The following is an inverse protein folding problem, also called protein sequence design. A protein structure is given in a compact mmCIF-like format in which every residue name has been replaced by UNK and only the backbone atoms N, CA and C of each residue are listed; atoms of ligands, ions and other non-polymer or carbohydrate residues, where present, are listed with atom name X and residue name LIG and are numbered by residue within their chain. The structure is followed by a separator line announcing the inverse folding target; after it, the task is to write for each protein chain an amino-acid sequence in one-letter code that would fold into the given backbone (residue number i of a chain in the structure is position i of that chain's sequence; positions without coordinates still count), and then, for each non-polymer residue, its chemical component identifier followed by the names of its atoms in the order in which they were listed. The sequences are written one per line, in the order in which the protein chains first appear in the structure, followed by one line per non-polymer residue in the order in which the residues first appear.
data_IF_171661905973
#
_entry.id   IF_171661905973
#
_cell.length_a   1.000
_cell.length_b   1.000
_cell.length_c   1.000
_cell.angle_alpha   90.00
_cell.angle_beta   90.00
_cell.angle_gamma   90.00
#
_symmetry.space_group_name_H-M   'P 1'
#
loop_
_entity.id
_entity.type
_entity.pdbx_description
1 polymer ?
#
# COMPACT_ATOMS: atom_id res chain seq x y z
N UNK A 1 -1.55 -24.56 6.97
CA UNK A 1 -1.39 -23.16 6.43
C UNK A 1 -0.58 -22.45 7.93
N UNK A 2 -1.62 -22.28 9.04
CA UNK A 2 -1.31 -21.25 10.09
C UNK A 2 -0.17 -21.55 10.80
N UNK A 3 0.18 -23.01 11.18
CA UNK A 3 1.47 -23.58 11.00
C UNK A 3 2.58 -23.21 10.48
N UNK A 4 2.72 -23.16 9.17
CA UNK A 4 3.86 -22.72 8.30
C UNK A 4 4.19 -21.42 8.05
N UNK A 5 2.73 -20.50 8.72
CA UNK A 5 2.99 -19.30 8.73
C UNK A 5 3.46 -18.72 9.77
N UNK A 6 3.54 -19.74 11.24
CA UNK A 6 3.97 -19.57 12.41
C UNK A 6 5.61 -19.58 12.12
N UNK A 7 5.76 -20.74 11.74
CA UNK A 7 7.53 -21.20 11.94
C UNK A 7 8.06 -20.54 11.35
N UNK A 8 7.24 -20.12 9.70
CA UNK A 8 8.18 -18.46 9.45
C UNK A 8 8.25 -17.71 9.76
N UNK A 9 7.38 -16.83 10.44
CA UNK A 9 7.59 -15.81 11.45
C UNK A 9 8.79 -16.27 12.45
N UNK A 10 8.60 -16.94 13.23
CA UNK A 10 9.63 -17.75 14.45
C UNK A 10 11.32 -17.49 13.52
N UNK A 11 11.47 -18.21 12.49
CA UNK A 11 12.73 -18.30 11.68
C UNK A 11 13.18 -16.85 11.40
N UNK A 12 11.69 -15.66 10.56
CA UNK A 12 12.42 -14.88 10.63
C UNK A 12 12.60 -13.83 11.56
N UNK A 13 11.98 -13.57 12.66
CA UNK A 13 12.61 -13.12 14.30
C UNK A 13 14.11 -13.63 14.68
N UNK A 14 13.95 -15.25 14.60
CA UNK A 14 15.93 -15.57 14.95
C UNK A 14 16.69 -15.31 14.51
N UNK A 15 16.61 -15.10 12.76
CA UNK A 15 17.49 -14.54 11.59
C UNK A 15 17.85 -12.87 12.07
N UNK A 16 16.95 -12.12 12.33
CA UNK A 16 16.67 -10.75 12.90
C UNK A 16 17.75 -10.31 14.21
N UNK A 17 17.17 -10.97 15.30
CA UNK A 17 17.63 -11.25 16.08
C UNK A 17 19.30 -11.58 16.19
N UNK A 18 19.60 -12.65 15.20
CA UNK A 18 20.87 -12.34 14.93
C UNK A 18 21.45 -11.63 14.60
N UNK A 19 21.39 -11.45 13.50
CA UNK A 19 21.70 -10.18 12.43
C UNK A 19 21.99 -8.83 13.10
N UNK A 20 20.98 -8.85 13.82
CA UNK A 20 20.99 -7.32 14.79
C UNK A 20 21.82 -7.03 15.46
N UNK A 21 22.45 -8.70 16.59
CA UNK A 21 23.29 -8.63 17.07
C UNK A 21 24.73 -8.52 16.85
N UNK A 22 24.73 -9.42 15.41
CA UNK A 22 26.81 -8.84 14.63
C UNK A 22 26.55 -7.67 14.30
N UNK A 23 25.40 -7.09 13.43
CA UNK A 23 25.44 -5.72 12.94
C UNK A 23 25.48 -4.34 13.80
N UNK A 24 24.48 -4.33 14.36
CA UNK A 24 24.25 -3.41 15.66
C UNK A 24 25.07 -3.12 17.17
N UNK A 25 26.49 -2.74 17.11
CA UNK A 25 26.95 -2.42 18.25
C UNK A 25 26.15 -1.64 18.99
N UNK A 26 25.41 -1.79 20.28
CA UNK A 26 25.01 -0.87 20.65
C UNK A 26 26.21 0.50 21.40
N UNK A 27 26.81 0.87 20.69
CA UNK A 27 26.89 2.43 21.15
C UNK A 27 26.60 2.55 23.25
N UNK A 28 27.01 2.48 24.07
CA UNK A 28 26.91 2.28 25.29
C UNK A 28 25.96 4.17 25.52
N UNK A 29 25.37 4.52 25.32
CA UNK A 29 24.65 5.64 25.59
C UNK A 29 24.76 6.27 27.03
N UNK A 30 25.57 7.34 27.45
CA UNK A 30 26.14 7.63 28.56
C UNK A 30 24.78 8.51 29.11
N UNK A 31 23.86 9.47 28.59
CA UNK A 31 22.99 9.72 29.15
C UNK A 31 21.62 9.22 28.56
N UNK A 32 20.79 8.33 28.14
CA UNK A 32 19.47 7.97 27.76
C UNK A 32 18.22 8.56 27.78
N UNK A 33 17.34 9.37 26.92
CA UNK A 33 16.65 10.00 27.63
C UNK A 33 15.94 9.24 27.95
N UNK A 34 14.65 9.76 29.32
CA UNK A 34 13.71 8.97 30.18
C UNK A 34 12.78 8.34 29.12
N UNK A 35 12.74 6.75 29.64
CA UNK A 35 12.05 5.85 28.81
C UNK A 35 10.51 6.46 28.33
N UNK A 36 9.99 7.21 29.30
CA UNK A 36 8.61 8.03 28.98
C UNK A 36 8.35 8.69 27.80
N UNK A 37 9.38 9.46 27.46
CA UNK A 37 9.87 10.68 26.64
C UNK A 37 9.79 9.62 25.14
N UNK A 38 10.90 8.94 25.14
CA UNK A 38 10.47 7.79 24.33
C UNK A 38 9.43 6.76 23.68
N UNK A 39 8.83 6.29 24.61
CA UNK A 39 7.22 6.00 24.34
C UNK A 39 6.33 6.86 24.16
N UNK A 40 6.62 8.21 24.14
CA UNK A 40 5.23 8.89 24.09
C UNK A 40 5.87 9.33 22.52
N UNK A 41 6.90 9.27 21.78
CA UNK A 41 7.24 9.41 20.48
C UNK A 41 6.76 8.06 19.70
N UNK A 42 6.85 6.84 20.17
CA UNK A 42 6.82 6.15 19.66
C UNK A 42 5.00 5.52 19.69
N UNK A 43 4.28 6.24 20.70
CA UNK A 43 3.27 5.75 20.24
C UNK A 43 2.51 7.11 19.51
N UNK A 44 2.87 8.24 19.61
CA UNK A 44 2.40 9.62 18.75
C UNK A 44 2.78 9.10 17.56
N UNK A 45 3.62 8.41 16.84
CA UNK A 45 3.60 7.56 15.04
C UNK A 45 3.10 6.37 14.98
N UNK A 46 3.07 5.57 16.15
CA UNK A 46 2.45 3.60 16.04
C UNK A 46 1.24 4.14 16.17
N UNK A 47 0.50 4.63 16.72
CA UNK A 47 -0.93 4.81 17.38
C UNK A 47 -1.64 5.13 15.79
N UNK A 48 -1.74 6.15 15.04
CA UNK A 48 -1.67 6.71 13.97
C UNK A 48 -1.85 5.70 12.94
N UNK A 49 -0.74 4.74 12.96
CA UNK A 49 -0.56 3.57 11.93
C UNK A 49 -1.17 2.71 11.91
N UNK A 50 -1.22 1.74 13.47
CA UNK A 50 -2.31 1.07 13.73
C UNK A 50 -3.88 1.07 13.38
N UNK A 51 -4.32 2.35 13.80
CA UNK A 51 -5.58 3.01 13.47
C UNK A 51 -5.57 2.85 12.37
N UNK A 52 -5.15 3.13 11.29
CA UNK A 52 -5.27 3.17 9.36
C UNK A 52 -5.17 1.67 9.43
N UNK A 53 -4.10 0.63 10.02
CA UNK A 53 -4.19 -0.67 9.89
C UNK A 53 -5.81 -1.09 9.51
N UNK A 54 -6.14 -1.25 11.03
CA UNK A 54 -7.42 -1.50 11.78
C UNK A 54 -8.74 -0.72 11.34
N UNK A 55 -8.83 0.28 10.65
CA UNK A 55 -10.01 0.56 9.50
C UNK A 55 -10.11 0.23 8.28
N UNK A 56 -8.73 -0.12 7.30
CA UNK A 56 -8.40 -1.07 6.27
C UNK A 56 -9.13 -2.26 6.47
N UNK A 57 -8.44 -2.77 7.48
CA UNK A 57 -9.07 -4.39 7.55
C UNK A 57 -10.66 -4.37 7.72
N UNK A 58 -11.55 -3.37 8.44
CA UNK A 58 -12.73 -3.08 8.72
C UNK A 58 -13.21 -2.47 7.04
N UNK A 59 -12.42 -1.77 6.56
CA UNK A 59 -13.55 -1.00 4.87
C UNK A 59 -13.38 -2.79 4.17
N UNK A 60 -11.93 -2.99 4.26
CA UNK A 60 -12.16 -4.84 3.32
C UNK A 60 -12.86 -5.82 3.45
N UNK A 61 -13.17 -6.02 4.93
CA UNK A 61 -14.22 -6.71 5.53
C UNK A 61 -15.94 -6.16 4.95
N UNK A 62 -15.87 -5.00 4.68
CA UNK A 62 -17.30 -4.21 4.01
C UNK A 62 -17.29 -4.71 2.62
N UNK A 63 -16.15 -4.54 1.94
CA UNK A 63 -16.10 -4.70 0.72
C UNK A 63 -16.28 -6.69 0.38
N UNK A 64 -15.85 -7.07 1.01
CA UNK A 64 -15.86 -8.60 1.11
C UNK A 64 -17.75 -9.12 1.24
N UNK A 65 -18.20 -8.47 2.58
CA UNK A 65 -19.62 -8.99 2.68
C UNK A 65 -20.30 -8.03 1.73
N UNK A 66 -20.35 -7.12 0.95
CA UNK A 66 -21.05 -6.83 0.18
C UNK A 66 -20.76 -7.42 -1.17
N UNK A 67 -19.93 -8.05 -1.57
CA UNK A 67 -19.86 -8.99 -2.91
C UNK A 67 -20.23 -10.19 -2.22
N UNK A 68 -20.34 -11.19 -1.18
CA UNK A 68 -20.87 -12.19 -0.30
C UNK A 68 -22.43 -12.29 -0.29
N UNK A 69 -23.05 -10.63 -0.60
CA UNK A 69 -24.26 -10.74 -0.71
C UNK A 69 -25.24 -10.55 -2.26
N UNK A 70 -24.43 -10.27 -2.90
CA UNK A 70 -24.73 -10.34 -4.08
C UNK A 70 -25.03 -11.59 -4.83
N UNK A 71 -23.55 -12.71 -4.35
CA UNK A 71 -23.51 -13.66 -5.25
C UNK A 71 -23.32 -14.64 -3.94
N UNK A 72 -24.76 -15.59 -4.20
CA UNK A 72 -24.61 -16.98 -3.47
C UNK A 72 -23.55 -17.85 -3.36
N UNK A 73 -23.31 -17.68 -4.51
CA UNK A 73 -22.17 -18.75 -5.31
C UNK A 73 -20.72 -18.99 -4.87
N UNK A 74 -20.34 -17.59 -4.30
CA UNK A 74 -19.01 -16.93 -3.79
C UNK A 74 -17.84 -16.84 -4.95
N UNK A 75 -18.52 -16.70 -6.45
CA UNK A 75 -18.10 -16.63 -7.51
C UNK A 75 -16.99 -15.54 -7.82
N UNK A 76 -17.75 -14.60 -7.07
CA UNK A 76 -17.28 -13.41 -6.92
C UNK A 76 -16.25 -13.15 -6.69
N UNK A 77 -16.08 -13.16 -4.94
CA UNK A 77 -15.29 -13.75 -3.92
C UNK A 77 -13.99 -14.12 -4.29
N UNK A 78 -14.27 -15.53 -4.81
CA UNK A 78 -13.72 -16.44 -5.27
C UNK A 78 -12.03 -15.25 -6.66
N UNK A 79 -13.28 -14.93 -7.66
CA UNK A 79 -12.68 -14.42 -8.83
C UNK A 79 -11.70 -13.10 -8.45
N UNK A 80 -12.35 -12.44 -6.98
CA UNK A 80 -11.07 -11.53 -6.52
C UNK A 80 -9.88 -12.20 -5.77
N UNK A 81 -10.29 -12.63 -5.21
CA UNK A 81 -9.18 -13.66 -4.62
C UNK A 81 -8.04 -13.83 -5.22
N UNK A 82 -8.20 -14.86 -6.64
CA UNK A 82 -7.04 -15.03 -7.68
C UNK A 82 -6.93 -13.25 -8.09
N UNK A 83 -7.67 -12.62 -8.58
CA UNK A 83 -6.99 -11.39 -9.44
C UNK A 83 -6.14 -10.71 -7.97
N UNK A 84 -6.67 -10.57 -7.31
CA UNK A 84 -5.68 -10.44 -6.03
C UNK A 84 -4.28 -10.82 -5.89
N UNK A 85 -4.33 -12.37 -5.28
CA UNK A 85 -2.66 -13.00 -5.31
C UNK A 85 -2.13 -12.64 -6.61
N UNK A 86 -2.46 -13.01 -7.65
CA UNK A 86 -1.68 -12.15 -9.25
C UNK A 86 -1.13 -10.92 -8.78
N UNK A 87 -2.36 -10.16 -8.53
CA UNK A 87 -1.71 -8.61 -8.48
C UNK A 87 -0.71 -8.32 -7.06
N UNK A 88 -0.37 -9.42 -6.50
CA UNK A 88 0.11 -8.93 -5.47
C UNK A 88 1.89 -8.80 -5.87
N UNK A 89 2.25 -9.34 -6.99
CA UNK A 89 3.22 -9.46 -7.46
C UNK A 89 3.67 -7.88 -7.59
N UNK A 90 2.67 -7.35 -9.08
CA UNK A 90 2.76 -5.79 -9.19
C UNK A 90 3.31 -5.01 -7.69
N UNK A 91 2.29 -5.31 -7.01
CA UNK A 91 2.19 -4.65 -5.61
C UNK A 91 3.47 -4.56 -4.60
N UNK A 92 4.02 -6.24 -5.10
CA UNK A 92 5.60 -5.49 -4.13
C UNK A 92 6.62 -5.19 -4.85
N UNK A 93 6.54 -5.16 -6.44
CA UNK A 93 7.39 -4.25 -7.07
C UNK A 93 7.27 -2.72 -6.84
N UNK A 94 5.97 -1.94 -6.63
CA UNK A 94 5.46 -0.60 -6.32
C UNK A 94 5.97 -0.78 -4.74
N UNK A 95 6.03 -1.55 -4.01
CA UNK A 95 6.27 -1.22 -2.61
C UNK A 95 7.67 -1.13 -2.04
N UNK A 96 8.63 -2.04 -2.94
CA UNK A 96 9.88 -2.32 -2.72
C UNK A 96 10.40 -1.22 -3.61
N UNK A 97 9.83 -0.51 -4.05
CA UNK A 97 10.53 1.25 -5.01
C UNK A 97 9.85 2.05 -4.00
N UNK A 98 8.74 1.94 -3.37
CA UNK A 98 8.67 3.35 -2.52
C UNK A 98 9.37 3.32 -0.94
N UNK A 99 9.20 2.05 -0.21
CA UNK A 99 10.51 1.54 0.57
C UNK A 99 11.60 2.26 0.21
N UNK A 100 12.46 1.87 -0.76
CA UNK A 100 13.55 2.32 -0.91
C UNK A 100 13.88 3.61 -1.23
N UNK A 101 12.70 4.24 -2.16
CA UNK A 101 12.55 5.94 -2.04
C UNK A 101 12.56 6.47 -0.72
N UNK A 102 11.83 5.60 0.39
CA UNK A 102 11.53 6.45 1.47
C UNK A 102 12.82 6.64 2.43
N UNK A 103 13.95 5.61 2.28
CA UNK A 103 15.11 5.51 3.38
C UNK A 103 15.76 6.71 2.28
N UNK A 104 15.91 7.47 1.42
CA UNK A 104 16.49 7.88 0.64
C UNK A 104 15.80 9.38 0.72
N UNK A 105 14.60 9.52 1.15
CA UNK A 105 13.97 10.47 1.44
C UNK A 105 14.76 11.05 3.15
N UNK A 106 14.59 10.07 3.60
CA UNK A 106 15.01 10.27 4.89
C UNK A 106 16.56 10.75 5.21
N UNK A 107 17.60 10.12 4.76
CA UNK A 107 18.84 10.81 4.08
C UNK A 107 18.71 12.07 3.52
N UNK A 108 18.05 12.36 2.61
CA UNK A 108 18.00 13.77 2.57
C UNK A 108 17.69 15.04 3.19
N UNK A 109 16.43 14.25 3.93
CA UNK A 109 16.46 15.49 5.02
C UNK A 109 16.93 15.93 5.97
N UNK A 110 18.08 14.75 6.35
CA UNK A 110 18.80 14.67 7.53
C UNK A 110 20.28 15.14 6.32
N UNK A 111 20.39 15.16 5.17
CA UNK A 111 22.03 15.94 4.97
C UNK A 111 20.54 17.81 4.29
N UNK A 112 19.77 17.67 4.74
CA UNK A 112 19.12 19.61 4.21
C UNK A 112 19.07 19.64 2.53
N UNK A 113 18.80 18.39 1.82
CA UNK A 113 18.84 18.05 0.23
C UNK A 113 17.54 18.13 0.05
N UNK A 114 16.51 19.47 0.35
CA UNK A 114 15.26 18.95 0.02
C UNK A 114 15.35 19.04 -1.82
N UNK A 115 16.33 19.67 -2.48
CA UNK A 115 15.46 19.70 -4.13
C UNK A 115 16.24 18.50 -4.99
N UNK A 116 17.21 17.37 -4.15
CA UNK A 116 17.28 16.42 -4.68
C UNK A 116 16.37 15.37 -4.23
N UNK A 117 15.81 15.42 -3.39
CA UNK A 117 14.88 14.69 -2.21
C UNK A 117 13.72 14.59 -3.14
N UNK A 118 13.04 15.98 -3.63
CA UNK A 118 11.98 15.92 -4.48
C UNK A 118 11.96 15.65 -5.75
N UNK A 119 13.29 15.88 -6.60
CA UNK A 119 13.50 15.16 -7.67
C UNK A 119 13.49 13.67 -8.22
N UNK A 120 14.37 13.11 -6.86
CA UNK A 120 14.70 11.49 -6.85
C UNK A 120 12.98 10.82 -6.45
N UNK A 121 12.83 11.57 -5.52
CA UNK A 121 11.06 10.86 -5.00
C UNK A 121 9.89 10.84 -6.50
N UNK A 122 10.12 12.07 -7.18
CA UNK A 122 9.45 11.94 -8.46
C UNK A 122 9.86 11.03 -9.24
N UNK A 123 11.42 10.74 -9.83
CA UNK A 123 11.55 9.37 -10.31
C UNK A 123 11.28 8.07 -9.85
N UNK A 124 11.52 8.24 -8.54
CA UNK A 124 10.85 6.81 -7.69
C UNK A 124 9.48 6.56 -8.38
N UNK A 125 8.64 7.59 -8.38
CA UNK A 125 7.19 7.31 -8.73
C UNK A 125 6.94 7.18 -10.23
N UNK A 126 7.87 7.76 -10.94
CA UNK A 126 7.71 7.22 -12.83
C UNK A 126 7.97 5.81 -12.36
N UNK A 127 9.24 5.53 -12.16
CA UNK A 127 9.27 4.11 -12.44
C UNK A 127 8.55 3.23 -11.69
N UNK A 128 8.19 3.64 -10.92
CA UNK A 128 6.97 2.49 -9.97
C UNK A 128 5.67 2.32 -10.66
N UNK A 129 5.11 3.61 -11.21
CA UNK A 129 3.96 3.48 -12.22
C UNK A 129 4.94 2.52 -13.34
N UNK A 130 5.74 2.98 -13.51
CA UNK A 130 6.13 2.22 -15.02
C UNK A 130 6.30 0.89 -15.03
N UNK A 131 7.03 0.67 -13.74
CA UNK A 131 7.24 -1.22 -13.13
C UNK A 131 5.70 -1.57 -13.17
N UNK A 132 5.06 -1.06 -12.05
CA UNK A 132 3.70 -1.41 -11.78
C UNK A 132 3.28 -1.94 -13.10
N UNK A 133 2.85 -0.90 -13.90
CA UNK A 133 1.81 -1.13 -15.10
C UNK A 133 2.27 -1.85 -15.95
N UNK A 134 3.93 -2.19 -16.25
CA UNK A 134 4.44 -3.11 -17.25
C UNK A 134 3.92 -5.03 -16.39
N UNK A 135 4.24 -5.02 -15.17
CA UNK A 135 3.84 -6.32 -14.52
C UNK A 135 2.87 -6.42 -14.49
N UNK A 136 1.92 -5.49 -14.14
CA UNK A 136 0.28 -5.82 -14.07
C UNK A 136 -0.14 -5.92 -15.74
N UNK A 137 -0.19 -5.26 -16.96
CA UNK A 137 0.09 -5.53 -18.27
C UNK A 137 0.41 -7.11 -18.51
N UNK A 138 1.64 -7.48 -18.03
CA UNK A 138 1.98 -8.77 -18.42
C UNK A 138 0.83 -9.65 -17.70
N UNK A 139 0.94 -9.69 -16.62
CA UNK A 139 -0.36 -10.24 -16.31
C UNK A 139 -1.62 -10.25 -16.75
N UNK A 140 -2.50 -9.30 -17.59
CA UNK A 140 -3.68 -8.85 -18.08
C UNK A 140 -3.30 -9.53 -19.54
N UNK A 141 -2.14 -9.59 -20.32
CA UNK A 141 -2.09 -10.06 -21.21
C UNK A 141 -2.44 -11.23 -21.29
N UNK A 142 -1.42 -12.40 -20.28
CA UNK A 142 -1.26 -13.76 -20.13
C UNK A 142 -2.08 -13.51 -19.00
N UNK A 143 -3.29 -13.69 -19.10
CA UNK A 143 -4.74 -14.18 -17.43
C UNK A 143 -4.92 -15.05 -18.19
N UNK A 144 -4.94 -15.74 -19.34
CA UNK A 144 -5.89 -17.26 -19.65
C UNK A 144 -4.82 -18.30 -18.55
N UNK A 145 -3.56 -18.55 -19.40
CA UNK A 145 -2.57 -19.45 -19.04
C UNK A 145 -2.71 -19.17 -17.59
N UNK A 146 -2.62 -17.98 -17.12
CA UNK A 146 -2.22 -17.65 -15.08
C UNK A 146 -3.12 -17.78 -14.74
N UNK A 147 -4.39 -17.89 -14.72
CA UNK A 147 -5.46 -18.97 -14.00
C UNK A 147 -6.09 -19.31 -13.92
N UNK A 148 -5.85 -19.96 -15.76
CA UNK A 148 -6.27 -21.45 -16.02
C UNK A 148 -4.81 -22.46 -14.68
N UNK A 149 -4.06 -21.92 -13.76
CA UNK A 149 -3.54 -22.65 -13.00
C UNK A 149 -4.09 -23.14 -11.74
N UNK A 150 -5.35 -22.23 -11.57
CA UNK A 150 -6.02 -22.04 -10.25
C UNK A 150 -7.18 -22.65 -10.82
N UNK A 151 -8.16 -22.54 -11.73
CA UNK A 151 -9.19 -22.94 -12.51
C UNK A 151 -9.59 -23.27 -13.98
N UNK A 152 -10.41 -24.60 -14.21
CA UNK A 152 -10.55 -24.78 -15.58
C UNK A 152 -12.10 -24.75 -15.68
N UNK A 153 -12.43 -23.16 -14.91
CA UNK A 153 -14.07 -22.62 -15.07
C UNK A 153 -13.80 -21.43 -16.24
N UNK A 154 -14.15 -21.53 -17.82
CA UNK A 154 -14.00 -20.45 -18.22
C UNK A 154 -14.63 -18.90 -18.08
N UNK A 155 -15.90 -18.85 -17.21
CA UNK A 155 -16.44 -17.75 -16.70
C UNK A 155 -15.18 -16.95 -15.54
N UNK A 156 -14.85 -18.39 -14.78
CA UNK A 156 -13.57 -17.66 -14.26
C UNK A 156 -12.82 -17.06 -14.50
N UNK A 157 -11.94 -17.55 -15.62
CA UNK A 157 -10.57 -16.83 -16.12
C UNK A 157 -11.27 -15.85 -16.46
N UNK A 158 -12.36 -16.11 -17.94
CA UNK A 158 -12.88 -14.40 -17.60
C UNK A 158 -13.12 -13.44 -16.98
N UNK A 159 -13.52 -13.64 -16.02
CA UNK A 159 -14.17 -12.83 -14.96
C UNK A 159 -12.53 -12.49 -14.44
N UNK A 160 -11.49 -13.03 -14.10
CA UNK A 160 -10.00 -12.54 -13.17
C UNK A 160 -9.70 -12.00 -14.53
N UNK A 161 -9.58 -12.34 -15.50
CA UNK A 161 -9.13 -11.48 -16.53
C UNK A 161 -9.47 -10.02 -16.52
N UNK A 162 -10.99 -9.86 -16.83
CA UNK A 162 -10.74 -8.57 -16.75
C UNK A 162 -11.11 -7.82 -15.63
N UNK A 163 -10.59 -8.42 -14.10
CA UNK A 163 -10.16 -7.69 -12.83
C UNK A 163 -8.93 -7.37 -13.16
N UNK A 164 -8.26 -8.69 -13.92
CA UNK A 164 -6.59 -7.64 -13.72
C UNK A 164 -6.60 -6.73 -14.92
N UNK A 165 -6.95 -6.23 -15.63
CA UNK A 165 -7.59 -5.28 -16.72
C UNK A 165 -7.75 -3.90 -15.92
N UNK A 166 -8.49 -4.08 -15.02
CA UNK A 166 -8.80 -3.09 -14.08
C UNK A 166 -7.56 -2.71 -13.10
N UNK A 167 -7.10 -3.74 -12.67
CA UNK A 167 -5.71 -3.93 -11.68
C UNK A 167 -5.12 -2.98 -12.56
N UNK A 168 -4.66 -2.81 -13.74
CA UNK A 168 -3.37 -1.98 -14.61
C UNK A 168 -4.02 -0.56 -13.67
N UNK A 169 -5.02 -0.15 -13.97
CA UNK A 169 -5.52 1.78 -13.79
C UNK A 169 -5.60 1.70 -12.19
N UNK A 170 -5.62 0.48 -11.37
CA UNK A 170 -5.58 0.47 -9.91
C UNK A 170 -3.47 0.49 -9.76
N UNK A 171 -3.14 0.12 -10.40
CA UNK A 171 -1.44 0.01 -9.96
C UNK A 171 -1.08 0.99 -10.31
N UNK A 172 -1.50 1.86 -11.48
CA UNK A 172 -0.97 3.63 -11.73
C UNK A 172 -0.89 4.17 -10.09
N UNK A 173 -2.24 4.21 -9.89
CA UNK A 173 -2.71 5.16 -8.59
C UNK A 173 -2.23 4.62 -7.38
N UNK A 174 -1.92 3.40 -6.96
CA UNK A 174 -1.15 2.83 -6.22
C UNK A 174 0.15 2.90 -6.48
N UNK A 175 0.98 2.36 -7.10
CA UNK A 175 2.27 2.97 -7.19
C UNK A 175 2.47 4.45 -7.05
N UNK A 176 2.18 5.20 -7.28
CA UNK A 176 2.35 6.89 -6.92
C UNK A 176 1.60 7.22 -5.53
N UNK A 177 0.71 6.90 -5.01
CA UNK A 177 0.48 6.46 -3.57
C UNK A 177 1.19 6.38 -2.62
N UNK A 178 1.86 4.62 -2.97
CA UNK A 178 2.63 4.55 -1.94
C UNK A 178 3.87 5.21 -2.22
N UNK A 179 4.61 5.29 -2.85
CA UNK A 179 5.67 6.66 -2.85
C UNK A 179 5.83 7.70 -2.39
N UNK A 180 4.80 8.51 -2.54
CA UNK A 180 4.08 10.11 -2.15
C UNK A 180 3.55 9.69 -0.49
N UNK A 181 3.11 8.98 -0.44
CA UNK A 181 2.67 8.64 0.52
C UNK A 181 4.05 8.00 1.80
N UNK A 182 4.51 6.93 1.67
CA UNK A 182 5.89 7.03 2.35
C UNK A 182 6.71 7.97 2.27
N UNK A 183 7.26 9.08 1.51
CA UNK A 183 7.68 9.96 1.34
C UNK A 183 7.08 11.11 2.40
N UNK A 184 5.86 11.33 2.22
CA UNK A 184 5.49 12.16 3.42
C UNK A 184 5.48 11.56 4.80
N UNK A 185 5.14 10.05 4.75
CA UNK A 185 5.45 9.56 6.19
C UNK A 185 6.96 9.93 6.71
N UNK A 186 7.86 9.51 6.18
CA UNK A 186 9.36 9.88 6.37
C UNK A 186 9.59 10.78 6.60
N UNK A 187 9.05 12.22 6.04
CA UNK A 187 9.21 13.66 6.15
C UNK A 187 8.75 14.26 7.31
N UNK A 188 8.17 13.24 7.92
CA UNK A 188 7.03 13.63 9.32
C UNK A 188 5.57 13.73 9.14
N UNK A 189 5.59 14.37 8.33
CA UNK A 189 3.66 14.27 7.80
C UNK A 189 2.94 12.97 7.71
N UNK A 190 3.26 12.22 8.66
CA UNK A 190 2.26 10.89 8.97
C UNK A 190 0.81 11.23 9.41
N UNK A 191 0.24 12.28 9.49
CA UNK A 191 -1.16 12.32 9.35
C UNK A 191 -2.09 12.57 8.30
N UNK A 192 -1.69 13.11 7.24
CA UNK A 192 -2.40 13.87 6.02
C UNK A 192 -2.50 12.74 5.46
N UNK A 193 -1.49 11.76 4.96
CA UNK A 193 -1.89 10.82 4.16
C UNK A 193 -2.53 9.27 5.26
N UNK A 194 -2.67 9.36 6.91
CA UNK A 194 -3.63 8.38 7.13
C UNK A 194 -4.87 8.55 7.18
N UNK A 195 -5.04 10.24 7.40
CA UNK A 195 -6.45 10.88 7.24
C UNK A 195 -6.71 10.69 5.74
N UNK A 196 -6.63 11.16 5.04
CA UNK A 196 -7.00 10.69 3.06
C UNK A 196 -7.22 9.14 3.24
N UNK A 197 -6.00 8.66 3.73
CA UNK A 197 -6.17 7.28 3.44
C UNK A 197 -7.63 6.40 4.20
N UNK A 198 -7.94 6.83 5.27
CA UNK A 198 -9.01 6.31 5.53
C UNK A 198 -10.42 6.97 4.91
N UNK A 199 -10.07 8.22 5.03
CA UNK A 199 -11.07 9.06 4.35
C UNK A 199 -11.87 8.19 2.86
N UNK A 200 -11.14 8.55 1.84
CA UNK A 200 -11.22 7.34 0.55
C UNK A 200 -11.15 6.14 0.34
N UNK A 201 -10.74 5.35 1.43
CA UNK A 201 -11.12 3.85 1.68
C UNK A 201 -12.25 3.49 1.65
N UNK A 202 -13.30 4.48 2.66
CA UNK A 202 -14.53 4.34 2.95
C UNK A 202 -15.50 4.93 1.84
N UNK A 203 -14.85 6.04 1.64
CA UNK A 203 -15.98 6.53 0.33
C UNK A 203 -15.55 6.21 -1.08
N UNK A 204 -14.45 5.52 -1.71
CA UNK A 204 -14.16 5.28 -2.58
C UNK A 204 -14.46 3.91 -2.81
N UNK A 205 -13.61 3.04 -2.29
CA UNK A 205 -13.48 1.42 -1.82
C UNK A 205 -15.00 0.95 -1.57
N UNK A 206 -15.09 1.05 -0.46
CA UNK A 206 -16.40 0.67 -0.40
C UNK A 206 -17.88 1.33 -0.38
N UNK A 207 -17.60 2.54 -0.39
CA UNK A 207 -19.14 3.34 -1.67
C UNK A 207 -18.89 3.04 -3.01
N UNK A 208 -17.71 3.12 -3.67
CA UNK A 208 -17.79 2.27 -4.66
C UNK A 208 -18.30 1.05 -4.96
N UNK A 209 -18.08 0.08 -3.83
CA UNK A 209 -18.08 -1.32 -3.95
C UNK A 209 -19.61 -1.15 -4.12
N UNK A 210 -20.72 -0.18 -3.09
CA UNK A 210 -21.52 -0.19 -2.81
C UNK A 210 -22.54 0.57 -4.43
N UNK A 211 -21.74 1.87 -5.02
CA UNK A 211 -22.15 2.03 -6.13
C UNK A 211 -22.30 1.34 -7.49
N UNK A 212 -20.94 0.76 -7.67
CA UNK A 212 -20.78 0.02 -9.04
C UNK A 212 -21.43 -1.39 -8.87
N UNK A 213 -20.68 -1.76 -8.05
CA UNK A 213 -20.64 -3.39 -7.34
C UNK A 213 -22.32 -3.63 -7.52
N UNK A 214 -23.08 -2.98 -6.41
CA UNK A 214 -24.45 -3.54 -6.07
C UNK A 214 -25.35 -2.21 -6.73
N UNK A 215 -25.13 -1.14 -6.95
CA UNK A 215 -26.47 -0.62 -7.59
C UNK A 215 -26.02 -0.64 -9.09
N UNK A 216 -25.08 -0.52 -9.39
CA UNK A 216 -24.73 -1.36 -10.82
C UNK A 216 -25.03 -2.08 -11.49
N UNK A 217 -24.69 -3.51 -10.52
CA UNK A 217 -24.69 -4.85 -10.79
C UNK A 217 -23.15 -5.10 -11.61
N UNK A 218 -22.44 -4.20 -11.35
CA UNK A 218 -20.80 -4.48 -12.04
C UNK A 218 -20.21 -5.46 -11.49
N UNK A 219 -20.91 -5.89 -10.22
CA UNK A 219 -20.15 -6.75 -9.11
C UNK A 219 -18.73 -6.74 -8.52
N UNK A 220 -18.15 -7.68 -8.70
CA UNK A 220 -16.28 -7.77 -8.35
C UNK A 220 -15.56 -6.85 -8.98
N UNK A 221 -16.31 -6.36 -10.61
CA UNK A 221 -15.59 -5.25 -11.29
C UNK A 221 -15.77 -4.11 -10.63
N UNK A 222 -17.15 -3.53 -10.25
CA UNK A 222 -17.68 -2.85 -9.50
C UNK A 222 -16.57 -2.18 -8.17
N UNK A 223 -16.41 -3.72 -7.39
CA UNK A 223 -15.40 -3.43 -6.42
C UNK A 223 -14.10 -2.87 -6.70
N UNK A 224 -13.46 -3.46 -8.03
CA UNK A 224 -12.11 -2.85 -8.21
C UNK A 224 -12.26 -1.91 -8.77
N UNK A 225 -13.36 -1.32 -9.60
CA UNK A 225 -13.26 0.00 -10.23
C UNK A 225 -13.20 1.04 -8.86
N UNK A 226 -14.12 0.50 -8.17
CA UNK A 226 -14.43 1.45 -6.61
C UNK A 226 -12.60 1.88 -5.74
N UNK A 227 -11.67 0.66 -5.90
CA UNK A 227 -10.37 0.49 -5.67
C UNK A 227 -9.45 1.22 -6.27
N UNK A 228 -9.30 0.95 -7.44
CA UNK A 228 -8.69 1.96 -8.57
C UNK A 228 -9.30 3.67 -8.61
N UNK A 229 -10.06 3.88 -8.24
CA UNK A 229 -10.72 5.34 -7.84
C UNK A 229 -9.86 5.60 -6.57
N UNK A 230 -10.23 5.21 -5.55
CA UNK A 230 -9.70 5.65 -4.41
C UNK A 230 -8.10 4.90 -4.48
N UNK A 231 -7.54 4.77 -5.35
CA UNK A 231 -5.98 4.55 -5.32
C UNK A 231 -5.62 6.04 -6.24
N UNK A 232 -5.77 5.98 -7.28
CA UNK A 232 -5.79 7.09 -7.99
C UNK A 232 -6.02 9.04 -7.57
N UNK A 233 -7.36 8.81 -6.51
CA UNK A 233 -7.50 9.92 -5.84
C UNK A 233 -6.35 10.35 -4.64
N UNK A 234 -5.93 9.29 -3.98
CA UNK A 234 -5.38 9.63 -3.00
C UNK A 234 -3.70 9.66 -3.91
N UNK A 235 -3.49 9.03 -4.79
CA UNK A 235 -1.91 9.48 -5.32
C UNK A 235 -1.87 10.47 -5.94
N UNK A 236 -3.37 11.45 -6.25
CA UNK A 236 -3.00 13.13 -6.61
C UNK A 236 -2.80 13.92 -5.22
N UNK A 237 -3.82 13.50 -4.18
CA UNK A 237 -3.97 13.83 -3.10
C UNK A 237 -2.28 14.28 -2.83
N UNK A 238 -1.59 12.82 -2.16
CA UNK A 238 0.11 12.84 -2.02
C UNK A 238 0.58 13.74 -2.47
N UNK A 239 0.78 13.46 -4.17
CA UNK A 239 1.39 14.36 -4.70
C UNK A 239 1.10 15.78 -4.70
N UNK A 240 -0.01 16.58 -4.87
CA UNK A 240 0.06 17.66 -4.24
C UNK A 240 0.12 18.17 -3.44
N UNK A 241 0.59 17.50 -2.33
CA UNK A 241 0.60 17.60 -0.73
C UNK A 241 2.37 17.66 -0.83
N UNK A 242 2.73 16.87 -1.52
CA UNK A 242 4.57 17.07 -1.51
C UNK A 242 4.72 18.22 -2.48
N UNK A 243 4.28 18.33 -3.20
CA UNK A 243 4.36 19.42 -4.29
C UNK A 243 4.52 21.01 -3.26
N UNK A 244 3.53 21.03 -3.09
CA UNK A 244 3.22 22.22 -2.08
C UNK A 244 3.94 22.20 -0.75
N UNK A 245 5.13 21.25 -0.59
CA UNK A 245 6.15 21.90 0.46
C UNK A 245 5.66 21.97 1.79
N UNK A 246 4.24 21.62 2.08
CA UNK A 246 4.12 22.13 3.85
C UNK A 246 4.88 20.57 4.54
N UNK A 247 5.13 19.44 3.85
CA UNK A 247 5.83 18.43 4.90
C UNK A 247 7.49 19.38 5.38
N UNK A 248 7.62 20.17 4.58
CA UNK A 248 8.95 20.89 5.02
C UNK A 248 8.90 21.62 6.12
N UNK A 249 7.97 22.18 6.99
CA UNK A 249 7.54 22.61 8.05
C UNK A 249 7.39 22.03 9.36
N UNK A 250 7.06 20.56 9.11
CA UNK A 250 7.08 19.46 9.63
C UNK A 250 7.83 18.67 9.92
N UNK A 251 9.11 18.69 8.99
CA UNK A 251 9.99 17.80 9.38
C UNK A 251 10.84 17.64 10.92
N UNK A 252 11.17 16.47 11.57
CA UNK A 252 11.75 16.35 12.57
C UNK A 252 13.06 17.03 13.04
N UNK A 253 13.71 17.35 11.95
CA UNK A 253 15.21 18.21 11.95
C UNK A 253 14.69 18.99 12.07
N UNK A 254 15.07 19.94 13.05
CA UNK A 254 14.93 21.70 13.13
C UNK A 254 16.03 21.96 12.45
N UNK A 255 16.16 23.25 11.30
CA UNK A 255 17.40 23.90 11.27
C UNK A 255 17.93 24.40 12.52
N UNK A 256 19.26 24.21 12.27
CA UNK A 256 19.91 24.81 13.84
C UNK A 256 20.25 26.33 13.01
#
# INVERSE_FOLDING_TARGET
LALATGISRLVNLLWLCIAARYRIKPEKDTNPPASRQVLRKIIRVGLPAATETILYNIAITLVISMLNRMDATGAQVTARSYALQISNFSYCVSAALAHANAVLVGWYIGGCEIEACKRDTRRAAVLGIGAGVAVSGLFAIFSKPIVGLFTDNPDMIRLVGTLLIVDIFLEIGRSANLVYGFALKTSGDAIYPMTIGIIFMFLCASGGTWLFGVKLGWLAVGAYVGMALDECIRAVLMYVRWRNGRWQKLSLVSEK
#
